data_IF_538571168823
#
_entry.id   IF_538571168823
#
_cell.length_a   1.000
_cell.length_b   1.000
_cell.length_c   1.000
_cell.angle_alpha   90.00
_cell.angle_beta   90.00
_cell.angle_gamma   90.00
#
_symmetry.space_group_name_H-M   'P 1'
#
loop_
_entity.id
_entity.type
_entity.pdbx_description
1 polymer ?
#
# COMPACT_ATOMS: atom_id res chain seq x y z
N UNK A 1 4.90 6.07 -15.11
CA UNK A 1 4.33 6.56 -14.15
C UNK A 1 5.02 7.09 -12.99
N UNK A 2 5.03 8.34 -13.19
CA UNK A 2 5.88 9.31 -11.45
C UNK A 2 5.41 9.59 -10.25
N UNK A 3 5.84 9.52 -9.70
CA UNK A 3 5.85 10.11 -7.64
C UNK A 3 4.78 10.77 -7.65
N UNK A 4 4.93 11.87 -8.58
CA UNK A 4 4.44 13.23 -8.88
C UNK A 4 2.56 12.61 -9.16
N UNK A 5 2.50 11.73 -10.01
CA UNK A 5 0.66 11.71 -10.33
C UNK A 5 0.21 10.88 -9.40
N UNK A 6 1.03 9.83 -8.62
CA UNK A 6 0.43 9.17 -7.37
C UNK A 6 0.39 9.68 -6.56
N UNK A 7 0.65 11.05 -6.50
CA UNK A 7 0.12 11.60 -4.77
C UNK A 7 -1.07 12.78 -5.20
N UNK A 8 -0.87 13.05 -6.60
CA UNK A 8 -2.07 14.18 -6.66
C UNK A 8 -3.38 12.82 -7.20
N UNK A 9 -3.76 11.60 -7.30
CA UNK A 9 -4.64 10.45 -7.26
C UNK A 9 -5.20 10.64 -5.71
N UNK A 10 -4.20 10.91 -5.09
CA UNK A 10 -4.70 10.62 -3.53
C UNK A 10 -5.20 11.93 -2.77
N UNK A 11 -4.64 13.11 -3.32
CA UNK A 11 -5.52 14.23 -3.09
C UNK A 11 -6.66 14.92 -3.62
N UNK A 12 -6.78 14.01 -4.68
CA UNK A 12 -8.41 14.57 -5.25
C UNK A 12 -9.64 14.19 -4.13
N UNK A 13 -9.71 13.64 -3.32
CA UNK A 13 -10.83 13.28 -2.77
C UNK A 13 -11.40 12.21 -3.49
N UNK A 14 -11.25 12.12 -4.44
CA UNK A 14 -12.24 10.82 -5.51
C UNK A 14 -12.06 9.80 -5.09
N UNK A 15 -11.16 9.26 -4.18
CA UNK A 15 -10.68 7.87 -3.85
C UNK A 15 -11.57 7.76 -2.11
N UNK A 16 -12.37 7.37 -2.22
CA UNK A 16 -13.71 6.89 -0.84
C UNK A 16 -13.12 5.80 -0.67
N UNK A 17 -12.06 5.32 0.35
CA UNK A 17 -12.01 3.79 0.92
C UNK A 17 -13.17 3.70 2.01
N UNK A 18 -13.97 2.94 1.66
CA UNK A 18 -14.90 2.65 2.78
C UNK A 18 -14.25 1.66 3.92
N UNK A 19 -13.45 0.69 3.35
CA UNK A 19 -13.06 -0.09 3.84
C UNK A 19 -11.55 -0.45 3.32
N UNK A 20 -11.01 -0.75 4.45
CA UNK A 20 -9.42 -1.94 4.04
C UNK A 20 -9.36 -3.31 5.18
N UNK A 21 -9.85 -4.27 4.16
CA UNK A 21 -9.42 -5.81 5.06
C UNK A 21 -7.59 -5.61 5.02
N UNK A 22 -6.99 -5.98 5.57
CA UNK A 22 -5.25 -6.62 5.66
C UNK A 22 -5.73 -7.83 6.40
N UNK A 23 -5.08 -8.76 5.24
CA UNK A 23 -4.80 -10.41 5.48
C UNK A 23 -3.50 -10.61 4.60
N UNK A 24 -3.46 -11.94 5.59
CA UNK A 24 -2.11 -12.81 5.01
C UNK A 24 -0.66 -11.85 5.22
N UNK A 25 -0.74 -11.06 6.14
CA UNK A 25 0.74 -10.55 6.64
C UNK A 25 1.60 -11.35 6.86
N UNK A 26 2.78 -10.86 5.89
CA UNK A 26 4.48 -11.47 5.84
C UNK A 26 5.44 -10.61 6.60
N UNK A 27 5.53 -11.00 7.34
CA UNK A 27 7.67 -9.80 7.92
C UNK A 27 8.10 -10.59 8.00
N UNK A 28 9.13 -10.04 6.91
CA UNK A 28 10.33 -10.47 6.64
C UNK A 28 11.88 -9.68 7.62
N UNK A 29 12.96 -10.00 8.11
CA UNK A 29 13.80 -9.07 8.39
C UNK A 29 15.15 -9.66 7.61
N UNK A 30 15.60 -8.92 6.72
CA UNK A 30 16.72 -8.81 5.74
C UNK A 30 17.46 -7.80 6.17
N UNK A 31 19.10 -8.03 5.94
CA UNK A 31 20.11 -7.32 6.45
C UNK A 31 20.10 -6.15 7.19
N UNK A 32 19.10 -5.54 8.06
CA UNK A 32 18.55 -4.75 8.68
C UNK A 32 17.79 -3.89 8.31
N UNK A 33 17.17 -4.29 7.14
CA UNK A 33 15.70 -4.40 7.06
C UNK A 33 14.47 -5.23 6.96
N UNK A 34 13.59 -4.26 6.81
CA UNK A 34 11.94 -5.10 7.23
C UNK A 34 11.28 -4.79 5.87
N UNK A 35 11.13 -6.43 5.11
CA UNK A 35 9.75 -6.93 4.23
C UNK A 35 8.83 -6.95 4.75
N UNK A 36 7.49 -6.51 4.99
CA UNK A 36 6.30 -6.52 5.17
C UNK A 36 5.53 -6.70 3.51
N UNK A 37 4.93 -7.83 3.12
CA UNK A 37 4.11 -7.96 2.58
C UNK A 37 2.73 -8.51 3.32
N UNK A 38 1.67 -7.42 2.62
CA UNK A 38 0.06 -7.90 2.77
C UNK A 38 -0.67 -7.59 1.81
N UNK A 39 -1.50 -8.73 2.44
CA UNK A 39 -2.76 -8.90 1.34
C UNK A 39 -3.81 -7.56 1.98
N UNK A 40 -4.39 -6.95 0.84
CA UNK A 40 -5.37 -5.74 1.23
C UNK A 40 -6.94 -6.03 0.45
N UNK A 41 -7.63 -5.88 0.81
CA UNK A 41 -9.03 -6.80 0.09
C UNK A 41 -9.66 -4.60 0.15
N UNK A 42 -9.29 -3.85 -0.74
CA UNK A 42 -9.64 -2.36 -0.47
C UNK A 42 -11.30 -2.47 -1.37
N UNK A 43 -12.74 -1.84 -0.33
CA UNK A 43 -13.99 -1.73 -0.43
C UNK A 43 -13.73 -0.43 -0.62
N UNK A 44 -14.08 0.27 -1.71
CA UNK A 44 -14.42 1.91 -2.16
C UNK A 44 -15.03 2.47 -3.27
N UNK A 45 -15.25 3.12 -3.36
CA UNK A 45 -15.50 4.09 -4.72
C UNK A 45 -14.44 4.87 -5.08
N UNK A 46 -14.58 4.82 -6.22
CA UNK A 46 -13.21 5.98 -7.24
C UNK A 46 -13.58 6.53 -8.37
N UNK A 47 -14.75 7.87 -8.24
CA UNK A 47 -15.34 8.78 -8.76
C UNK A 47 -16.83 8.51 -8.93
N UNK A 48 -17.21 7.96 -7.71
CA UNK A 48 -19.13 7.13 -7.64
C UNK A 48 -18.93 5.89 -8.25
N UNK A 49 -17.90 5.35 -8.91
CA UNK A 49 -17.71 4.07 -9.24
C UNK A 49 -17.34 3.31 -7.86
N UNK A 50 -17.69 1.69 -7.66
CA UNK A 50 -17.47 0.99 -6.94
C UNK A 50 -15.75 0.67 -7.44
N UNK A 51 -14.95 0.87 -6.80
CA UNK A 51 -13.69 0.22 -6.69
C UNK A 51 -13.21 -0.46 -5.79
N UNK A 52 -13.61 -1.89 -5.76
CA UNK A 52 -13.31 -3.10 -4.76
C UNK A 52 -11.91 -3.32 -5.87
N UNK A 53 -11.14 -4.00 -4.64
CA UNK A 53 -9.91 -4.42 -5.32
C UNK A 53 -8.95 -4.89 -4.49
N UNK A 54 -8.83 -6.43 -5.05
CA UNK A 54 -7.88 -6.76 -3.65
C UNK A 54 -5.93 -6.81 -4.35
N UNK A 55 -5.43 -6.37 -3.46
CA UNK A 55 -4.27 -5.52 -3.70
C UNK A 55 -2.91 -6.66 -2.69
N UNK A 56 -1.74 -6.88 -3.51
CA UNK A 56 -0.55 -6.84 -2.63
C UNK A 56 0.59 -5.93 -2.43
N UNK A 57 0.22 -5.74 -1.31
CA UNK A 57 1.34 -4.55 -1.07
C UNK A 57 2.77 -5.19 -0.48
N UNK A 58 3.74 -4.62 -0.86
CA UNK A 58 5.21 -5.07 -0.52
C UNK A 58 5.43 -4.16 0.04
N UNK A 59 5.85 -3.67 1.13
CA UNK A 59 6.67 -2.35 1.78
C UNK A 59 8.30 -2.67 2.03
N UNK A 60 9.53 -2.47 1.79
CA UNK A 60 10.92 -2.23 2.24
C UNK A 60 11.16 -1.38 3.71
N UNK A 61 11.35 -1.67 4.79
CA UNK A 61 11.55 -0.60 5.97
C UNK A 61 12.99 -0.74 6.43
N UNK A 62 13.52 0.49 6.44
CA UNK A 62 14.61 0.13 7.23
C UNK A 62 14.55 1.32 8.31
N UNK A 63 15.09 1.24 9.61
CA UNK A 63 15.42 1.62 10.83
C UNK A 63 16.16 2.50 10.71
N UNK A 64 16.13 3.39 10.57
CA UNK A 64 17.40 4.99 10.75
C UNK A 64 16.98 5.55 11.75
N UNK A 65 18.05 5.57 13.16
CA UNK A 65 17.91 6.17 14.30
C UNK A 65 16.26 6.23 14.74
N UNK A 66 16.09 4.40 15.45
CA UNK A 66 14.43 4.36 15.53
C UNK A 66 13.48 4.48 15.21
N UNK A 67 13.56 5.95 13.41
CA UNK A 67 12.24 6.22 13.03
C UNK A 67 12.33 4.72 11.71
N UNK A 68 11.16 4.01 11.73
CA UNK A 68 10.96 3.12 10.43
C UNK A 68 10.68 4.17 9.07
N UNK A 69 11.26 3.81 8.18
CA UNK A 69 10.81 4.65 6.72
C UNK A 69 10.74 3.15 5.72
N UNK A 70 9.73 3.76 5.19
CA UNK A 70 9.68 2.90 3.65
C UNK A 70 10.34 3.17 2.72
N UNK A 71 11.54 2.23 2.58
CA UNK A 71 12.44 2.84 1.62
C UNK A 71 11.81 2.40 -0.12
N UNK A 72 11.03 1.03 -0.25
CA UNK A 72 10.61 0.85 -1.42
C UNK A 72 8.99 0.14 -1.12
N UNK A 73 8.62 0.62 -1.85
CA UNK A 73 7.33 0.26 -1.80
C UNK A 73 6.57 0.03 -3.42
N UNK A 74 6.23 -1.48 -2.92
CA UNK A 74 5.55 -2.00 -4.56
C UNK A 74 3.77 -2.56 -4.17
N UNK A 75 3.15 -2.56 -4.96
CA UNK A 75 1.74 -2.75 -4.73
C UNK A 75 1.43 -3.47 -6.19
N UNK A 76 0.67 -4.61 -6.04
CA UNK A 76 0.38 -5.26 -7.41
C UNK A 76 -1.16 -5.34 -7.18
N UNK A 77 -2.15 -5.53 -8.31
CA UNK A 77 -3.03 -5.89 -8.44
C UNK A 77 -3.29 -7.51 -8.01
N UNK A 78 -4.09 -8.20 -7.09
CA UNK A 78 -4.16 -9.88 -7.28
C UNK A 78 -5.86 -9.79 -8.09
N UNK A 79 -6.22 -10.50 -9.09
CA UNK A 79 -6.96 -10.61 -9.49
C UNK A 79 -7.37 -12.18 -9.20
#
# INVERSE_FOLDING_TARGET
MSKSDDIEGHKAGDLKIEDIVLSDQIIKRIDGLVLVSVHAEITGSYKGSTANGNFRFTRLWSNENSNWKVIVGHSCLVA
#
